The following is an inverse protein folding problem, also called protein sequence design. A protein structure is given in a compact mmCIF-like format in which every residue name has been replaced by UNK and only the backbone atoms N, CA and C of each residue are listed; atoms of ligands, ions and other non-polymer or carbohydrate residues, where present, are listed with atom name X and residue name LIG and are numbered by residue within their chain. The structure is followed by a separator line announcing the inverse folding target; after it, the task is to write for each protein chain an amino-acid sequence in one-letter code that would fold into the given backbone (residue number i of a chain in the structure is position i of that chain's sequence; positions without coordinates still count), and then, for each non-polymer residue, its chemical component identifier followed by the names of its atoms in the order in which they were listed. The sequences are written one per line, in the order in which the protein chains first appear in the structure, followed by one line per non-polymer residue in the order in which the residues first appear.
data_IF_886658735400
#
_entry.id   IF_886658735400
#
_cell.length_a   1.000
_cell.length_b   1.000
_cell.length_c   1.000
_cell.angle_alpha   90.00
_cell.angle_beta   90.00
_cell.angle_gamma   90.00
#
_symmetry.space_group_name_H-M   'P 1'
#
loop_
_entity.id
_entity.type
_entity.pdbx_description
1 polymer ?
#
# COMPACT_ATOMS: atom_id res chain seq x y z
N UNK A 1 -29.99 -21.05 4.18
CA UNK A 1 -29.79 -22.44 4.00
C UNK A 1 -27.92 -22.44 3.95
N UNK A 2 -27.16 -23.16 5.09
CA UNK A 2 -25.53 -22.97 4.12
C UNK A 2 -25.73 -24.20 4.22
N UNK A 3 -25.17 -24.74 2.79
CA UNK A 3 -24.26 -26.33 2.93
C UNK A 3 -23.04 -25.99 2.93
N UNK A 4 -22.48 -26.80 3.68
CA UNK A 4 -21.14 -27.48 3.83
C UNK A 4 -20.38 -28.28 4.59
N UNK A 5 -21.07 -29.15 4.78
CA UNK A 5 -20.71 -30.04 5.33
C UNK A 5 -19.60 -31.09 4.94
N UNK A 6 -18.65 -31.52 5.53
CA UNK A 6 -17.34 -32.34 5.15
C UNK A 6 -17.51 -33.66 5.98
N UNK A 7 -17.85 -34.99 5.88
CA UNK A 7 -17.76 -36.15 6.56
C UNK A 7 -16.19 -36.29 6.60
N UNK A 8 -15.86 -37.30 7.72
CA UNK A 8 -14.82 -37.43 8.56
C UNK A 8 -14.10 -39.26 7.32
N UNK A 9 -14.69 -39.36 6.65
CA UNK A 9 -14.33 -40.94 5.77
C UNK A 9 -13.68 -40.76 4.78
N UNK A 10 -12.48 -40.10 4.27
CA UNK A 10 -11.70 -39.91 2.91
C UNK A 10 -10.63 -39.01 3.34
N UNK A 11 -9.54 -39.83 4.08
CA UNK A 11 -7.65 -39.93 3.67
C UNK A 11 -7.55 -40.89 3.01
N UNK A 12 -7.77 -40.19 1.47
CA UNK A 12 -6.59 -41.68 0.82
C UNK A 12 -6.05 -39.88 0.25
N UNK A 13 -4.90 -39.67 0.11
CA UNK A 13 -3.72 -39.34 -0.39
C UNK A 13 -3.76 -39.56 -2.37
N UNK A 14 -4.06 -39.23 -3.47
CA UNK A 14 -3.87 -39.12 -4.69
C UNK A 14 -3.02 -38.22 -5.12
N UNK A 15 -2.18 -37.67 -5.88
CA UNK A 15 -1.66 -36.56 -6.31
C UNK A 15 -2.20 -36.11 -7.30
N UNK A 16 -1.72 -34.77 -7.57
CA UNK A 16 -2.05 -33.86 -8.65
C UNK A 16 -3.54 -33.87 -9.68
N UNK A 17 -4.91 -33.09 -9.25
CA UNK A 17 -4.99 -32.48 -10.35
C UNK A 17 -6.21 -31.76 -9.34
N UNK A 18 -5.88 -30.32 -9.73
CA UNK A 18 -7.12 -29.53 -9.43
C UNK A 18 -8.30 -28.94 -8.03
N UNK A 19 -7.35 -27.80 -7.58
CA UNK A 19 -8.15 -27.07 -6.10
C UNK A 19 -9.17 -26.13 -6.48
N UNK A 20 -10.18 -26.72 -5.72
CA UNK A 20 -11.87 -26.02 -6.59
C UNK A 20 -11.71 -24.25 -6.03
N UNK A 21 -12.15 -23.63 -6.44
CA UNK A 21 -11.36 -22.21 -5.80
C UNK A 21 -12.79 -21.43 -4.50
N UNK A 22 -12.13 -20.32 -3.60
CA UNK A 22 -12.43 -19.93 -2.74
C UNK A 22 -13.78 -19.36 -2.89
N UNK A 23 -14.67 -20.16 -2.11
CA UNK A 23 -16.48 -19.32 -1.71
C UNK A 23 -16.06 -18.49 -0.93
N UNK A 24 -16.93 -17.34 -1.23
CA UNK A 24 -17.05 -16.18 -0.64
C UNK A 24 -17.52 -16.15 1.00
N UNK A 25 -17.04 -15.13 1.59
CA UNK A 25 -17.20 -15.47 3.04
C UNK A 25 -18.38 -15.11 3.76
N UNK A 26 -19.14 -15.47 4.58
CA UNK A 26 -20.29 -15.10 5.49
C UNK A 26 -20.14 -14.68 6.43
N UNK A 27 -20.77 -13.81 6.76
CA UNK A 27 -20.89 -13.08 8.21
C UNK A 27 -20.69 -13.69 9.08
N UNK A 28 -19.19 -13.57 10.11
CA UNK A 28 -19.08 -14.01 10.72
C UNK A 28 -19.75 -14.65 12.15
N UNK A 29 -20.44 -13.75 12.87
CA UNK A 29 -21.50 -13.38 13.67
C UNK A 29 -22.49 -14.24 13.74
N UNK A 30 -22.91 -14.82 12.56
CA UNK A 30 -24.02 -15.44 12.02
C UNK A 30 -24.04 -17.22 12.54
N UNK A 31 -22.81 -17.44 12.42
CA UNK A 31 -22.83 -18.87 13.03
C UNK A 31 -23.16 -19.73 13.55
N UNK A 32 -22.75 -18.84 14.81
CA UNK A 32 -22.88 -19.25 16.02
C UNK A 32 -24.31 -19.76 16.71
N UNK A 33 -25.19 -19.77 16.64
CA UNK A 33 -26.30 -19.57 17.17
C UNK A 33 -27.77 -21.06 16.42
N UNK A 34 -26.79 -21.96 15.91
CA UNK A 34 -27.81 -22.87 15.45
C UNK A 34 -27.55 -24.63 15.49
N UNK A 35 -26.53 -24.74 16.84
CA UNK A 35 -26.17 -26.01 17.23
C UNK A 35 -26.76 -26.41 18.34
N UNK A 36 -28.15 -27.24 18.13
CA UNK A 36 -28.94 -27.77 19.07
C UNK A 36 -28.90 -29.61 18.49
N UNK A 37 -27.49 -29.88 18.53
CA UNK A 37 -27.95 -31.62 18.86
C UNK A 37 -26.50 -32.05 19.21
N UNK A 38 -25.65 -32.41 20.42
CA UNK A 38 -24.70 -32.96 20.09
C UNK A 38 -24.44 -34.87 19.80
N UNK A 39 -23.59 -34.30 18.61
CA UNK A 39 -22.63 -35.38 17.53
C UNK A 39 -21.93 -34.82 16.41
N UNK A 40 -20.55 -34.46 16.36
CA UNK A 40 -19.80 -34.41 15.81
C UNK A 40 -19.92 -32.91 15.09
N UNK A 41 -19.94 -31.68 15.87
CA UNK A 41 -19.74 -30.12 14.98
C UNK A 41 -18.28 -30.29 16.04
N UNK A 42 -17.48 -29.51 15.01
CA UNK A 42 -16.59 -28.63 15.36
C UNK A 42 -16.84 -27.87 16.23
N UNK A 43 -16.23 -27.37 17.43
CA UNK A 43 -17.00 -25.75 18.20
C UNK A 43 -15.47 -24.85 17.70
N UNK A 44 -15.70 -23.55 17.29
CA UNK A 44 -14.45 -22.56 17.33
C UNK A 44 -15.13 -21.77 18.20
N UNK A 45 -14.52 -21.72 19.09
CA UNK A 45 -14.39 -20.16 20.38
C UNK A 45 -13.75 -19.08 19.96
N UNK A 46 -14.05 -18.07 20.09
CA UNK A 46 -13.80 -16.80 19.77
C UNK A 46 -13.02 -15.90 20.91
N UNK A 47 -11.66 -15.91 20.89
CA UNK A 47 -11.04 -14.85 21.89
C UNK A 47 -11.06 -13.52 21.82
N UNK A 48 -11.50 -12.37 22.92
CA UNK A 48 -11.41 -11.52 21.92
C UNK A 48 -9.72 -10.70 22.50
N UNK A 49 -9.04 -11.74 23.43
CA UNK A 49 -7.56 -11.53 23.62
C UNK A 49 -6.47 -11.73 22.88
N UNK A 50 -6.98 -12.82 21.75
CA UNK A 50 -6.05 -13.36 20.83
C UNK A 50 -5.94 -13.15 19.72
N UNK A 51 -7.05 -12.62 19.17
CA UNK A 51 -7.73 -12.36 17.89
C UNK A 51 -7.23 -12.94 16.67
N UNK A 52 -8.27 -14.48 16.91
CA UNK A 52 -7.96 -15.58 16.33
C UNK A 52 -9.31 -16.73 17.08
N UNK A 53 -9.35 -17.53 15.88
CA UNK A 53 -10.89 -18.30 16.29
C UNK A 53 -9.82 -19.73 16.73
N UNK A 54 -10.30 -20.47 17.72
CA UNK A 54 -9.30 -21.86 18.31
C UNK A 54 -10.55 -22.94 17.81
N UNK A 55 -9.43 -24.33 17.56
CA UNK A 55 -10.39 -25.31 17.14
C UNK A 55 -10.37 -25.89 18.09
N UNK A 56 -11.56 -26.46 19.20
CA UNK A 56 -12.01 -26.91 20.44
C UNK A 56 -11.73 -28.40 20.10
N UNK A 57 -10.73 -29.53 20.11
CA UNK A 57 -11.10 -31.15 20.54
C UNK A 57 -11.25 -31.81 21.22
N UNK A 58 -12.39 -31.53 22.38
CA UNK A 58 -12.64 -32.29 23.11
C UNK A 58 -13.81 -32.90 22.96
N UNK A 59 -13.95 -34.14 22.37
CA UNK A 59 -15.19 -35.11 22.96
C UNK A 59 -14.26 -36.54 23.51
N UNK A 60 -14.66 -36.69 24.67
CA UNK A 60 -14.03 -37.65 25.72
C UNK A 60 -14.40 -39.10 25.24
N UNK A 61 -13.30 -40.16 25.19
CA UNK A 61 -13.47 -41.60 25.45
C UNK A 61 -12.13 -41.94 26.66
N UNK A 62 -13.03 -42.40 27.77
CA UNK A 62 -11.61 -42.46 29.22
C UNK A 62 -10.67 -43.43 28.71
N UNK A 63 -9.27 -42.72 29.67
CA UNK A 63 -8.12 -43.01 29.81
C UNK A 63 -6.82 -42.11 29.85
N UNK A 64 -6.62 -42.28 30.98
CA UNK A 64 -5.18 -41.68 31.42
C UNK A 64 -4.19 -41.43 30.38
N UNK A 65 -3.55 -40.13 30.10
CA UNK A 65 -2.62 -40.30 29.19
C UNK A 65 -2.42 -38.45 29.37
N UNK A 66 -0.94 -38.44 29.87
CA UNK A 66 -0.56 -36.94 29.70
C UNK A 66 -0.04 -36.43 27.94
N UNK A 67 -0.38 -35.32 27.67
CA UNK A 67 0.76 -34.97 26.59
C UNK A 67 -0.58 -34.22 24.93
N UNK A 68 -1.84 -33.64 25.31
CA UNK A 68 -2.32 -33.31 24.63
C UNK A 68 -1.53 -32.18 23.55
N UNK A 69 -1.52 -32.81 22.81
CA UNK A 69 -0.48 -31.45 21.18
C UNK A 69 -1.95 -31.09 20.50
N UNK A 70 -1.78 -29.72 21.33
CA UNK A 70 -2.93 -28.72 20.49
C UNK A 70 -2.15 -28.31 18.70
N UNK A 71 -2.44 -28.39 17.76
CA UNK A 71 -1.94 -27.74 16.84
C UNK A 71 -2.81 -26.53 16.60
N UNK A 72 -2.28 -25.77 16.98
CA UNK A 72 -2.91 -24.13 16.77
C UNK A 72 -2.81 -23.53 15.23
N UNK A 73 -3.84 -23.63 14.66
CA UNK A 73 -3.71 -22.60 13.46
C UNK A 73 -3.56 -21.51 13.67
N UNK A 74 -2.70 -20.27 13.54
CA UNK A 74 -2.85 -19.33 13.37
C UNK A 74 -3.53 -18.65 12.51
N UNK A 75 -4.63 -18.22 12.17
CA UNK A 75 -5.07 -17.19 11.09
C UNK A 75 -4.55 -15.98 11.47
N UNK A 76 -3.53 -15.30 11.14
CA UNK A 76 -3.22 -14.15 11.14
C UNK A 76 -4.58 -13.00 10.29
N UNK A 77 -4.96 -12.46 10.96
CA UNK A 77 -5.82 -11.37 9.74
C UNK A 77 -4.58 -10.74 8.85
N UNK A 78 -5.19 -10.84 7.60
CA UNK A 78 -4.27 -10.52 6.84
C UNK A 78 -4.11 -9.25 6.68
N UNK A 79 -2.57 -8.74 6.92
CA UNK A 79 -2.45 -7.35 7.11
C UNK A 79 -1.75 -7.20 6.03
N UNK A 80 -2.53 -5.97 5.29
CA UNK A 80 -2.14 -4.79 4.59
C UNK A 80 -0.95 -5.41 3.13
N UNK A 81 -1.21 -6.84 2.75
CA UNK A 81 -0.15 -7.46 1.65
C UNK A 81 -0.98 -7.79 0.63
N UNK A 82 -0.70 -6.97 -0.38
CA UNK A 82 -1.58 -7.07 -1.85
C UNK A 82 -2.80 -7.35 -1.87
N UNK A 83 -3.30 -6.60 -2.82
CA UNK A 83 -4.61 -7.00 -3.54
C UNK A 83 -4.50 -7.81 -4.41
N UNK A 84 -4.95 -9.31 -4.64
CA UNK A 84 -5.41 -9.46 -5.72
C UNK A 84 -6.16 -9.32 -6.96
N UNK A 85 -5.63 -8.50 -7.52
CA UNK A 85 -6.85 -7.62 -9.36
C UNK A 85 -6.33 -8.65 -10.15
N UNK A 86 -7.78 -9.13 -10.12
CA UNK A 86 -7.25 -9.98 -11.63
C UNK A 86 -7.01 -9.18 -12.93
N UNK A 87 -5.89 -9.89 -13.79
CA UNK A 87 -5.24 -8.92 -15.26
C UNK A 87 -6.02 -7.82 -15.99
N UNK A 88 -7.27 -8.33 -15.98
CA UNK A 88 -8.29 -8.07 -16.93
C UNK A 88 -8.99 -6.80 -16.48
N UNK A 89 -8.81 -7.03 -15.40
CA UNK A 89 -10.00 -5.60 -14.67
C UNK A 89 -9.66 -4.52 -15.31
N UNK A 90 -10.69 -3.95 -14.89
CA UNK A 90 -11.43 -2.58 -15.65
C UNK A 90 -11.62 -1.85 -14.72
N UNK A 91 -11.23 -0.24 -14.90
CA UNK A 91 -11.68 0.38 -13.77
C UNK A 91 -12.86 1.21 -14.45
N UNK A 92 -13.40 1.83 -13.85
CA UNK A 92 -14.54 3.24 -14.83
C UNK A 92 -13.74 4.55 -15.21
N UNK A 93 -14.02 5.04 -16.54
CA UNK A 93 -13.34 6.00 -17.18
C UNK A 93 -13.14 7.22 -16.24
N UNK A 94 -14.04 7.57 -15.57
CA UNK A 94 -14.66 8.84 -14.51
C UNK A 94 -14.38 8.42 -13.42
N UNK A 95 -13.13 8.98 -12.67
CA UNK A 95 -13.43 9.15 -11.54
C UNK A 95 -14.07 9.99 -10.43
N UNK A 96 -14.08 9.84 -9.25
CA UNK A 96 -14.99 10.52 -8.48
C UNK A 96 -13.94 11.23 -7.46
N UNK A 97 -14.03 12.62 -7.13
CA UNK A 97 -13.39 13.18 -6.10
C UNK A 97 -13.35 12.80 -4.65
N UNK A 98 -12.34 12.16 -4.57
CA UNK A 98 -12.61 11.94 -3.06
C UNK A 98 -11.92 12.72 -1.63
N UNK A 99 -11.16 13.55 -2.05
CA UNK A 99 -10.34 14.57 -1.17
C UNK A 99 -9.64 15.76 -2.22
N UNK A 100 -9.73 16.95 -1.47
CA UNK A 100 -9.58 18.47 -2.30
C UNK A 100 -10.27 18.59 -3.46
N UNK A 101 -10.13 18.87 -4.16
CA UNK A 101 -11.28 19.33 -5.81
C UNK A 101 -12.03 20.77 -6.12
N UNK A 102 -11.48 21.60 -4.44
CA UNK A 102 -12.49 22.56 -4.49
C UNK A 102 -11.16 23.95 -4.50
N UNK A 103 -10.72 24.01 -5.80
CA UNK A 103 -9.93 24.62 -6.15
C UNK A 103 -8.27 24.62 -5.00
N UNK A 104 -7.21 25.14 -4.95
CA UNK A 104 -6.13 25.13 -4.65
C UNK A 104 -5.83 26.08 -3.33
N UNK A 105 -5.65 25.81 -1.90
CA UNK A 105 -5.60 26.22 -1.16
C UNK A 105 -5.67 25.45 0.16
N UNK A 106 -5.77 26.32 1.07
CA UNK A 106 -5.55 25.40 2.93
C UNK A 106 -6.74 25.26 3.83
N UNK A 107 -7.98 25.55 3.18
CA UNK A 107 -9.08 25.31 3.68
C UNK A 107 -8.73 23.42 3.72
N UNK A 108 -10.06 23.12 5.01
CA UNK A 108 -10.15 21.80 4.84
C UNK A 108 -10.73 21.24 4.13
N UNK A 109 -11.21 21.80 2.99
CA UNK A 109 -11.70 20.75 1.71
C UNK A 109 -10.96 21.35 0.75
N UNK A 110 -9.63 22.28 1.06
CA UNK A 110 -9.09 22.13 -0.32
C UNK A 110 -7.40 21.21 -0.11
N UNK A 111 -6.79 21.54 -1.15
CA UNK A 111 -5.25 20.97 -1.06
C UNK A 111 -4.59 21.56 -1.59
N UNK A 112 -3.13 21.61 -1.58
CA UNK A 112 -2.27 22.44 -2.77
C UNK A 112 -1.23 21.98 -3.13
N UNK A 113 -1.23 20.90 -4.47
CA UNK A 113 -0.34 20.43 -4.96
C UNK A 113 0.24 18.70 -3.69
N UNK A 114 -0.91 18.02 -3.80
CA UNK A 114 -0.58 17.15 -2.93
C UNK A 114 0.12 15.71 -3.41
N UNK A 115 0.65 14.72 -2.53
CA UNK A 115 1.80 13.92 -3.14
C UNK A 115 1.39 12.91 -2.65
N UNK A 116 2.06 12.16 -1.72
CA UNK A 116 1.90 10.64 -0.96
C UNK A 116 0.42 10.66 -0.77
N UNK A 117 -0.23 9.44 -0.71
CA UNK A 117 -1.34 8.88 -0.06
C UNK A 117 -1.50 7.72 0.68
N UNK A 118 -2.00 7.86 1.99
CA UNK A 118 -2.19 6.30 1.99
C UNK A 118 -3.64 5.50 2.39
N UNK A 119 -4.39 4.83 1.87
CA UNK A 119 -5.91 4.51 2.25
C UNK A 119 -6.13 3.35 3.05
N UNK A 120 -6.63 3.19 3.97
CA UNK A 120 -7.00 1.75 5.29
C UNK A 120 -8.26 1.64 4.79
N UNK A 121 -8.43 0.55 5.22
CA UNK A 121 -9.70 -0.53 5.19
C UNK A 121 -11.15 -0.11 5.31
N UNK A 122 -11.23 1.13 5.88
CA UNK A 122 -12.48 1.80 6.01
C UNK A 122 -12.67 2.93 5.19
N UNK A 123 -11.86 2.97 3.78
CA UNK A 123 -11.55 4.29 3.10
C UNK A 123 -11.65 5.34 3.41
N UNK A 124 -10.75 5.20 4.72
CA UNK A 124 -9.65 6.88 5.11
C UNK A 124 -8.77 6.85 4.73
N UNK A 125 -8.43 8.13 3.68
CA UNK A 125 -7.83 8.76 3.09
C UNK A 125 -6.73 9.66 4.18
N UNK A 126 -5.11 9.26 4.17
CA UNK A 126 -4.54 10.32 4.69
C UNK A 126 -3.89 10.80 3.53
N UNK A 127 -3.51 12.10 3.49
CA UNK A 127 -2.83 12.73 2.51
C UNK A 127 -1.64 13.88 2.73
N UNK A 128 -0.73 13.60 1.65
CA UNK A 128 0.66 14.73 1.91
C UNK A 128 0.18 15.48 1.38
N UNK A 129 -0.28 17.12 2.00
CA UNK A 129 -0.56 18.24 1.45
C UNK A 129 0.47 18.97 1.78
N UNK A 130 1.34 18.48 0.46
CA UNK A 130 2.92 18.87 0.66
C UNK A 130 3.19 20.71 0.96
N UNK A 131 2.61 21.29 0.09
CA UNK A 131 2.77 22.66 0.04
C UNK A 131 1.99 23.48 0.88
N UNK A 132 1.21 22.57 1.68
CA UNK A 132 0.46 23.09 3.02
C UNK A 132 0.77 22.90 4.31
N UNK A 133 2.38 22.24 4.17
CA UNK A 133 3.01 21.72 5.06
C UNK A 133 2.04 20.61 6.27
N UNK A 134 1.35 19.96 6.01
CA UNK A 134 0.01 19.18 6.62
C UNK A 134 -0.23 17.63 6.26
N UNK A 135 -0.54 16.80 7.02
CA UNK A 135 -1.33 16.15 6.71
C UNK A 135 -2.83 15.63 7.03
N UNK A 136 -3.35 15.48 6.17
CA UNK A 136 -4.77 15.29 5.75
C UNK A 136 -5.58 14.20 5.73
N UNK A 137 -6.51 14.06 6.95
CA UNK A 137 -7.85 12.83 6.74
C UNK A 137 -8.69 13.13 6.24
N UNK A 138 -9.35 12.46 5.06
CA UNK A 138 -10.27 12.30 4.98
C UNK A 138 -11.60 11.06 5.65
N UNK A 139 -12.49 11.05 6.13
CA UNK A 139 -13.39 9.89 6.50
C UNK A 139 -13.83 9.82 5.06
N UNK A 140 -14.48 8.21 4.68
CA UNK A 140 -15.57 7.95 3.54
C UNK A 140 -16.19 8.92 3.47
N UNK A 141 -16.49 9.32 2.27
CA UNK A 141 -18.10 10.78 1.72
C UNK A 141 -17.56 11.63 2.27
N UNK A 142 -16.33 11.76 3.28
CA UNK A 142 -16.58 13.07 3.93
C UNK A 142 -16.32 14.76 2.77
N UNK A 143 -17.05 15.62 2.74
CA UNK A 143 -16.86 17.07 2.17
C UNK A 143 -15.58 17.91 2.13
N UNK A 144 -14.95 17.66 3.51
CA UNK A 144 -13.94 18.54 4.32
C UNK A 144 -13.16 17.19 5.21
N UNK A 145 -11.90 17.44 4.92
CA UNK A 145 -11.02 16.78 6.06
C UNK A 145 -10.42 17.41 6.65
N UNK A 146 -9.33 16.82 7.74
CA UNK A 146 -9.00 17.22 9.09
C UNK A 146 -7.88 17.13 9.17
N UNK A 147 -6.83 18.29 9.82
CA UNK A 147 -5.62 18.28 9.76
C UNK A 147 -5.22 17.18 10.99
N UNK A 148 -4.24 16.18 10.44
CA UNK A 148 -3.43 15.22 11.56
C UNK A 148 -2.54 14.99 12.27
N UNK A 149 -1.66 16.08 11.08
CA UNK A 149 -0.35 16.06 11.51
C UNK A 149 0.38 17.59 10.91
N UNK A 150 0.80 18.08 11.15
CA UNK A 150 1.44 19.83 10.67
C UNK A 150 0.65 20.48 11.02
N UNK A 151 0.52 21.33 9.93
CA UNK A 151 -0.67 22.12 9.95
C UNK A 151 -0.03 23.49 10.47
N UNK A 152 1.29 23.90 11.81
CA UNK A 152 1.09 24.97 12.25
C UNK A 152 2.92 25.83 11.88
N UNK A 153 2.12 26.03 11.00
CA UNK A 153 3.44 26.28 9.04
C UNK A 153 4.42 25.23 8.97
N UNK A 154 5.13 26.05 8.30
CA UNK A 154 6.97 25.80 7.53
C UNK A 154 7.70 25.57 8.66
N UNK A 155 8.29 24.02 9.23
CA UNK A 155 9.52 24.27 10.32
C UNK A 155 9.83 22.77 10.60
N UNK A 156 10.44 22.38 11.35
CA UNK A 156 11.54 21.61 11.75
C UNK A 156 10.73 21.59 13.20
N UNK A 157 9.56 21.75 14.14
CA UNK A 157 9.81 21.98 15.25
C UNK A 157 8.34 20.68 15.47
N UNK A 158 8.64 19.88 16.74
CA UNK A 158 7.76 18.62 16.88
C UNK A 158 6.26 19.05 16.64
N UNK A 159 5.81 20.23 16.03
CA UNK A 159 3.96 20.18 15.98
C UNK A 159 4.16 20.97 13.99
N UNK A 160 5.72 20.85 13.73
CA UNK A 160 5.40 21.73 12.29
C UNK A 160 6.16 20.11 11.45
N UNK A 161 5.96 20.50 10.32
CA UNK A 161 6.59 19.40 9.08
C UNK A 161 6.70 20.70 7.93
N UNK A 162 7.54 20.01 7.05
CA UNK A 162 8.25 21.33 6.27
C UNK A 162 8.53 20.14 4.52
N UNK A 163 7.44 20.34 3.70
CA UNK A 163 7.00 19.66 2.88
C UNK A 163 7.04 18.21 2.89
N UNK A 164 6.06 17.63 3.19
CA UNK A 164 5.90 16.30 3.38
C UNK A 164 5.33 15.58 2.05
N UNK A 165 6.10 14.30 1.70
CA UNK A 165 5.75 13.94 0.44
C UNK A 165 5.14 12.83 0.52
N UNK A 166 5.05 11.96 1.77
CA UNK A 166 4.56 11.25 2.09
C UNK A 166 4.05 10.50 3.12
N UNK A 167 3.05 9.75 3.13
CA UNK A 167 2.27 9.43 4.50
C UNK A 167 2.12 8.04 4.40
N UNK A 168 2.43 7.06 5.14
CA UNK A 168 2.04 5.73 5.69
C UNK A 168 1.02 5.62 6.92
N UNK A 169 0.58 4.60 7.31
CA UNK A 169 0.04 4.00 8.66
C UNK A 169 0.22 2.88 9.37
N UNK A 170 0.94 3.06 10.73
CA UNK A 170 1.53 1.61 11.22
C UNK A 170 0.39 1.64 12.01
N UNK A 171 -0.58 0.26 12.05
CA UNK A 171 -1.62 -0.09 12.22
C UNK A 171 -1.36 -0.68 13.90
N UNK A 172 -0.65 -1.04 14.10
CA UNK A 172 0.02 -1.71 15.17
C UNK A 172 0.84 -0.86 16.33
N UNK A 173 1.28 0.09 16.12
CA UNK A 173 1.99 1.33 16.58
C UNK A 173 0.30 2.21 17.14
N UNK A 174 -0.21 2.28 16.21
CA UNK A 174 -1.63 3.27 15.70
C UNK A 174 -0.98 5.18 15.53
N UNK A 175 -0.06 5.25 14.31
CA UNK A 175 0.73 6.36 13.99
C UNK A 175 1.22 6.61 12.52
N UNK A 176 1.06 7.37 12.31
CA UNK A 176 1.55 8.30 10.73
C UNK A 176 2.80 7.88 10.82
N UNK A 177 3.66 7.52 9.88
CA UNK A 177 4.68 7.65 9.21
C UNK A 177 4.75 8.96 8.37
N UNK A 178 5.67 9.56 8.56
CA UNK A 178 5.60 10.96 7.33
C UNK A 178 6.90 11.04 6.76
N UNK A 179 7.61 11.13 5.80
CA UNK A 179 8.43 11.40 5.06
C UNK A 179 8.59 13.44 5.10
N UNK A 180 9.41 14.17 5.78
CA UNK A 180 9.40 15.06 6.57
C UNK A 180 10.77 15.51 5.60
N UNK A 181 10.56 15.71 3.98
CA UNK A 181 11.02 15.74 3.35
C UNK A 181 12.56 16.85 3.48
N UNK A 182 11.93 18.13 3.49
CA UNK A 182 13.09 19.39 3.29
C UNK A 182 13.61 19.63 4.88
N UNK A 183 12.98 18.89 6.13
CA UNK A 183 13.45 18.55 6.97
C UNK A 183 14.56 17.34 7.37
N UNK A 184 15.15 16.62 6.47
CA UNK A 184 15.72 15.39 6.45
C UNK A 184 15.39 13.86 7.03
N UNK A 185 14.28 14.13 7.17
CA UNK A 185 13.70 13.24 8.06
C UNK A 185 12.31 12.18 7.90
N UNK A 186 12.13 11.03 8.73
CA UNK A 186 11.25 10.61 9.13
C UNK A 186 10.29 10.64 10.32
N UNK A 187 9.14 10.85 10.30
CA UNK A 187 8.70 11.45 11.73
C UNK A 187 7.13 10.71 12.04
N UNK A 188 7.26 10.32 12.99
CA UNK A 188 6.21 8.98 13.90
C UNK A 188 5.28 10.10 14.20
N UNK A 189 3.66 10.06 14.05
CA UNK A 189 3.13 11.08 14.60
C UNK A 189 2.13 10.48 14.77
N UNK A 190 1.31 10.33 16.50
CA UNK A 190 0.45 9.80 16.74
C UNK A 190 -1.21 9.94 15.88
N UNK A 191 -1.72 8.76 15.48
CA UNK A 191 -3.11 9.14 15.17
C UNK A 191 -4.05 9.50 15.94
N UNK A 192 -4.26 9.36 17.03
CA UNK A 192 -5.27 9.77 18.34
C UNK A 192 -4.60 10.75 19.06
N UNK A 193 -5.28 11.85 19.18
CA UNK A 193 -5.06 13.10 19.71
C UNK A 193 -3.51 13.43 19.69
N UNK A 194 -2.69 13.27 18.42
CA UNK A 194 -0.97 13.02 18.38
C UNK A 194 -1.63 14.73 18.24
N UNK A 195 -0.39 15.93 19.28
CA UNK A 195 -0.52 16.80 18.14
C UNK A 195 1.12 17.63 17.82
N UNK A 196 1.95 16.47 18.45
CA UNK A 196 3.29 16.38 18.16
C UNK A 196 4.05 14.98 17.25
N UNK A 197 5.16 15.37 16.66
CA UNK A 197 5.54 14.06 15.77
C UNK A 197 7.21 13.89 16.37
N UNK A 198 7.70 12.57 16.47
CA UNK A 198 8.90 12.60 17.04
C UNK A 198 9.82 12.32 15.57
N UNK A 199 10.92 12.29 15.62
CA UNK A 199 12.15 11.84 14.23
C UNK A 199 12.32 10.76 14.74
N UNK A 200 12.01 9.61 13.94
CA UNK A 200 12.18 7.81 13.97
C UNK A 200 13.65 7.68 12.99
N UNK A 201 13.53 8.77 12.13
CA UNK A 201 15.14 8.25 11.15
C UNK A 201 15.40 9.90 10.97
N UNK A 202 16.38 10.14 11.21
CA UNK A 202 17.28 11.19 10.86
C UNK A 202 18.18 11.23 9.60
N UNK A 203 18.41 12.49 9.00
CA UNK A 203 19.66 12.77 7.77
C UNK A 203 19.08 11.70 6.56
N UNK A 204 17.90 11.81 6.50
CA UNK A 204 17.49 10.77 4.82
C UNK A 204 16.51 11.92 3.96
N UNK A 205 16.96 12.03 2.57
CA UNK A 205 16.31 12.53 2.30
C UNK A 205 14.73 11.91 1.21
N UNK A 206 13.81 12.00 2.63
CA UNK A 206 12.80 10.66 2.47
C UNK A 206 12.08 11.67 1.79
N UNK A 207 11.30 10.92 -0.14
CA UNK A 207 10.19 10.85 -1.17
C UNK A 207 9.13 10.29 -1.56
N UNK A 208 9.64 8.72 -0.68
CA UNK A 208 8.90 7.51 -0.87
C UNK A 208 8.54 7.02 0.99
N UNK A 209 8.07 6.13 1.38
CA UNK A 209 7.56 5.21 2.47
C UNK A 209 6.91 3.95 2.03
N UNK A 210 7.17 2.85 2.23
CA UNK A 210 5.85 1.12 2.60
C UNK A 210 6.59 0.76 3.50
N UNK A 211 6.20 0.04 4.19
CA UNK A 211 6.26 -0.80 5.23
C UNK A 211 5.67 -2.29 5.05
N UNK A 212 6.33 -3.08 5.22
CA UNK A 212 6.17 -4.56 4.87
C UNK A 212 5.27 -5.26 6.22
N UNK A 213 4.97 -6.56 6.06
CA UNK A 213 4.21 -6.83 7.47
C UNK A 213 4.68 -7.43 8.73
N UNK A 214 6.02 -7.32 8.33
CA UNK A 214 6.99 -7.38 9.77
C UNK A 214 7.20 -5.86 10.64
N UNK A 215 6.89 -4.87 9.72
CA UNK A 215 7.18 -3.59 10.03
C UNK A 215 8.44 -2.72 9.98
N UNK A 216 8.69 -3.68 8.97
CA UNK A 216 10.48 -3.02 8.98
C UNK A 216 10.08 -1.54 7.82
N UNK A 217 10.66 -0.59 7.96
CA UNK A 217 9.87 0.64 7.03
C UNK A 217 10.83 0.43 5.74
N UNK A 218 10.50 0.97 4.13
CA UNK A 218 11.20 1.29 3.33
C UNK A 218 11.77 2.44 3.00
N UNK A 219 12.72 3.22 3.17
CA UNK A 219 12.64 4.51 2.50
C UNK A 219 13.15 4.63 1.50
N UNK A 220 12.97 5.79 0.80
CA UNK A 220 13.84 6.40 -0.17
C UNK A 220 14.50 7.45 0.24
N UNK A 221 15.55 7.21 -0.46
CA UNK A 221 16.65 8.80 0.10
C UNK A 221 17.23 8.97 -1.38
N UNK A 222 16.56 9.94 -1.65
CA UNK A 222 16.88 10.65 -3.11
C UNK A 222 18.08 11.46 -3.24
N UNK A 223 18.23 11.52 -2.40
CA UNK A 223 20.02 12.63 -2.49
C UNK A 223 20.94 11.31 -2.59
N UNK A 224 20.71 10.30 -1.84
CA UNK A 224 21.65 8.99 -2.44
C UNK A 224 21.15 7.92 -3.35
N UNK A 225 20.13 8.39 -3.76
CA UNK A 225 19.88 7.39 -5.41
C UNK A 225 19.87 6.17 -4.53
N UNK A 226 19.06 5.88 -3.71
CA UNK A 226 18.98 4.29 -2.37
C UNK A 226 17.58 4.39 -2.09
N UNK A 227 17.31 2.70 -1.75
CA UNK A 227 16.18 2.72 -0.47
C UNK A 227 16.64 2.23 0.64
N UNK A 228 16.67 2.18 1.92
CA UNK A 228 17.16 1.58 2.64
C UNK A 228 15.85 1.00 3.76
N UNK A 229 16.34 -0.04 4.27
CA UNK A 229 15.60 -0.74 5.30
C UNK A 229 15.60 -0.40 6.81
N UNK A 230 14.34 -0.38 7.19
CA UNK A 230 14.91 0.08 8.73
C UNK A 230 13.80 -1.24 9.55
N UNK A 231 14.81 -1.82 10.41
CA UNK A 231 13.77 -2.89 10.78
C UNK A 231 13.55 -2.26 12.59
N UNK A 232 12.39 -2.86 13.01
CA UNK A 232 12.03 -2.12 14.27
C UNK A 232 13.22 -2.14 15.42
N UNK A 233 13.47 -0.70 15.50
CA UNK A 233 14.82 -0.29 16.25
C UNK A 233 16.11 -0.03 15.80
N UNK A 234 15.68 -0.26 14.59
CA UNK A 234 17.29 0.67 13.51
C UNK A 234 17.18 1.97 13.64
N UNK A 235 18.74 2.40 14.64
CA UNK A 235 19.09 3.71 13.48
C UNK A 235 19.73 4.22 12.64
N UNK A 236 20.00 2.94 12.16
CA UNK A 236 20.93 2.95 10.85
C UNK A 236 20.19 2.07 9.94
N UNK A 237 19.59 2.30 8.61
CA UNK A 237 19.20 1.43 7.97
C UNK A 237 19.64 1.02 6.63
N UNK A 238 19.45 -0.34 6.72
CA UNK A 238 20.32 -0.96 5.33
C UNK A 238 19.69 -0.58 3.93
N UNK A 239 20.71 -0.57 3.41
CA UNK A 239 20.97 -0.28 1.80
C UNK A 239 19.68 -1.61 1.15
N UNK A 240 18.39 -1.80 0.09
CA UNK A 240 18.22 -2.63 -0.21
C UNK A 240 18.08 -2.47 -2.03
N UNK A 241 18.16 -1.47 -1.95
CA UNK A 241 18.03 -0.89 -3.64
C UNK A 241 19.21 0.22 -3.77
N UNK A 242 20.17 0.35 -4.89
CA UNK A 242 20.64 1.31 -5.98
C UNK A 242 21.86 1.49 -4.89
N UNK A 243 22.62 0.25 -4.41
CA UNK A 243 24.06 0.66 -3.49
C UNK A 243 25.01 1.48 -4.35
N UNK A 244 25.11 1.52 -5.55
CA UNK A 244 26.28 1.73 -6.37
C UNK A 244 25.94 3.31 -6.51
N UNK A 245 25.01 4.11 -6.27
CA UNK A 245 24.73 5.52 -6.50
C UNK A 245 24.19 6.04 -7.65
N UNK A 246 23.81 6.65 -8.27
CA UNK A 246 23.39 7.76 -9.20
C UNK A 246 23.79 6.55 -10.82
N UNK A 247 23.02 6.67 -11.15
CA UNK A 247 23.54 5.72 -12.63
C UNK A 247 22.01 5.28 -13.23
N UNK A 248 22.81 4.41 -14.39
CA UNK A 248 21.64 4.40 -15.10
C UNK A 248 21.27 2.42 -15.40
N UNK A 249 22.81 1.95 -15.22
CA UNK A 249 23.19 0.57 -15.00
C UNK A 249 22.15 0.07 -14.00
N UNK A 250 21.35 -1.53 -14.08
CA UNK A 250 20.19 -1.64 -13.17
C UNK A 250 21.00 -2.31 -11.98
N UNK A 251 22.52 -2.19 -11.56
CA UNK A 251 22.90 -1.76 -10.54
C UNK A 251 23.48 -0.29 -9.63
N UNK A 252 22.58 0.53 -10.52
CA UNK A 252 22.37 1.89 -9.88
C UNK A 252 20.92 2.34 -9.53
N UNK A 253 20.52 3.36 -9.08
CA UNK A 253 19.00 3.81 -9.09
C UNK A 253 19.45 5.64 -9.91
N UNK A 254 18.48 6.26 -10.61
CA UNK A 254 18.52 7.71 -10.62
C UNK A 254 17.30 8.22 -10.50
N UNK A 255 17.33 9.26 -9.04
CA UNK A 255 16.29 9.87 -8.89
C UNK A 255 15.15 9.17 -8.42
N UNK A 256 15.39 8.47 -7.42
CA UNK A 256 14.20 7.28 -7.31
C UNK A 256 13.01 8.23 -6.50
N UNK A 257 11.71 7.97 -6.55
CA UNK A 257 10.47 8.63 -6.04
C UNK A 257 10.10 8.25 -5.29
N UNK A 258 9.38 6.66 -5.38
CA UNK A 258 8.39 6.19 -4.60
C UNK A 258 8.70 4.37 -4.44
N UNK A 259 8.59 4.18 -3.43
CA UNK A 259 8.62 2.56 -3.64
C UNK A 259 7.83 1.35 -2.50
N UNK A 260 7.53 0.82 -3.42
CA UNK A 260 6.81 -0.32 -2.90
C UNK A 260 7.60 -1.79 -2.81
N UNK A 261 7.01 -2.79 -1.26
CA UNK A 261 6.99 -3.82 -1.09
C UNK A 261 6.65 -4.94 -1.05
N UNK A 262 6.50 -6.02 -2.08
CA UNK A 262 5.77 -6.57 -1.96
C UNK A 262 5.73 -8.24 -0.74
N UNK A 263 5.20 -9.16 -1.40
CA UNK A 263 5.08 -10.27 0.29
C UNK A 263 6.14 -11.13 0.23
N UNK A 264 6.84 -10.93 -0.89
CA UNK A 264 8.23 -11.65 -1.40
C UNK A 264 9.53 -10.87 -0.95
N UNK A 265 8.84 -9.62 0.05
CA UNK A 265 10.00 -8.56 0.42
C UNK A 265 11.07 -8.12 -0.86
N UNK A 266 10.06 -7.97 -2.52
CA UNK A 266 11.15 -7.48 -3.32
C UNK A 266 10.38 -6.13 -3.41
N UNK A 267 11.51 -4.70 -4.19
CA UNK A 267 11.34 -3.93 -3.82
C UNK A 267 11.84 -3.25 -5.00
N UNK A 268 10.23 -2.18 -5.61
CA UNK A 268 10.08 -1.74 -6.59
C UNK A 268 10.31 -0.63 -6.19
N UNK A 269 11.13 0.14 -7.69
CA UNK A 269 11.18 1.33 -7.15
C UNK A 269 11.10 2.52 -8.71
N UNK A 270 9.82 3.55 -8.34
CA UNK A 270 9.89 4.27 -9.62
C UNK A 270 11.39 5.77 -9.45
N UNK A 271 11.60 4.89 -10.97
CA UNK A 271 13.30 5.80 -11.10
C UNK A 271 12.68 6.94 -12.06
N UNK A 272 12.67 8.10 -11.51
CA UNK A 272 12.37 9.57 -12.42
C UNK A 272 13.28 9.53 -13.53
N UNK A 273 14.79 9.70 -12.95
CA UNK A 273 15.85 10.07 -13.73
C UNK A 273 16.11 9.16 -14.72
N UNK A 274 15.70 7.56 -14.79
CA UNK A 274 15.72 6.69 -15.96
C UNK A 274 14.46 6.46 -16.25
N UNK A 275 13.38 6.95 -16.20
CA UNK A 275 12.14 6.51 -16.74
C UNK A 275 11.78 5.28 -16.50
N UNK A 276 11.57 4.31 -15.27
CA UNK A 276 11.57 3.28 -15.55
C UNK A 276 11.23 2.93 -14.04
N UNK A 277 10.29 1.40 -14.11
CA UNK A 277 10.27 0.84 -12.86
C UNK A 277 11.44 -0.15 -12.33
N UNK A 278 11.97 -0.25 -11.71
CA UNK A 278 12.77 -1.55 -11.13
C UNK A 278 12.51 -2.71 -10.32
N UNK A 279 12.55 -3.95 -10.21
CA UNK A 279 12.55 -4.53 -8.96
C UNK A 279 13.69 -5.40 -8.60
N UNK A 280 13.74 -5.20 -7.29
CA UNK A 280 14.46 -5.81 -6.38
C UNK A 280 14.87 -6.70 -5.51
N UNK A 281 15.20 -7.76 -5.62
CA UNK A 281 15.12 -9.12 -5.15
C UNK A 281 16.14 -9.46 -4.01
N UNK A 282 16.09 -9.60 -2.35
CA UNK A 282 16.71 -9.48 -1.86
C UNK A 282 17.95 -10.69 -1.89
N UNK A 283 19.15 -10.02 -1.39
CA UNK A 283 20.45 -10.75 -2.12
C UNK A 283 20.78 -10.62 -3.62
N UNK A 284 20.05 -10.05 -4.43
CA UNK A 284 20.87 -9.93 -5.54
C UNK A 284 21.31 -8.51 -5.87
N UNK A 285 22.02 -8.42 -6.51
CA UNK A 285 22.99 -7.06 -6.10
C UNK A 285 22.51 -5.89 -7.66
N UNK A 286 21.76 -6.30 -8.39
CA UNK A 286 21.13 -5.58 -9.43
C UNK A 286 19.74 -5.68 -9.28
N UNK A 287 18.72 -4.90 -9.74
CA UNK A 287 17.45 -4.67 -10.17
C UNK A 287 17.14 -5.12 -11.33
N UNK A 288 16.12 -5.19 -11.53
CA UNK A 288 15.58 -5.97 -12.61
C UNK A 288 14.42 -5.04 -13.13
N UNK A 289 14.51 -4.75 -14.78
CA UNK A 289 13.45 -3.63 -15.06
C UNK A 289 12.75 -4.18 -15.29
N UNK A 290 11.31 -3.49 -14.65
CA UNK A 290 9.96 -4.64 -15.06
C UNK A 290 8.85 -3.55 -15.30
N UNK A 291 9.00 -2.07 -15.53
CA UNK A 291 8.74 -1.60 -16.40
C UNK A 291 9.23 -0.03 -17.72
N UNK A 292 8.80 -0.02 -18.30
CA UNK A 292 9.98 1.16 -18.88
C UNK A 292 11.14 1.13 -19.42
N UNK A 293 11.81 1.75 -19.50
CA UNK A 293 13.60 0.77 -19.80
C UNK A 293 14.07 1.00 -21.11
N UNK A 294 12.83 1.86 -21.94
CA UNK A 294 13.80 2.02 -23.33
C UNK A 294 13.63 3.40 -24.32
N UNK A 295 14.28 4.49 -22.77
CA UNK A 295 14.05 5.78 -23.00
C UNK A 295 12.60 6.61 -22.28
N UNK A 296 12.92 7.64 -22.27
CA UNK A 296 11.37 8.36 -21.94
C UNK A 296 10.98 8.32 -23.20
N UNK A 297 9.16 8.45 -23.11
CA UNK A 297 8.34 8.58 -24.34
C UNK A 297 7.25 8.54 -23.81
N UNK A 298 6.07 8.24 -24.75
CA UNK A 298 4.51 8.33 -24.11
C UNK A 298 3.81 6.82 -25.19
N UNK A 299 5.27 6.23 -25.59
CA UNK A 299 5.10 4.81 -26.19
C UNK A 299 4.33 3.38 -24.90
N UNK A 300 3.63 2.44 -25.31
CA UNK A 300 3.34 1.47 -24.29
C UNK A 300 4.49 1.05 -23.69
N UNK A 301 5.92 0.71 -24.18
CA UNK A 301 6.77 0.60 -23.90
C UNK A 301 7.48 1.55 -22.46
N UNK A 302 7.50 2.64 -22.80
CA UNK A 302 7.88 3.98 -22.05
C UNK A 302 7.22 4.70 -21.13
N UNK A 303 7.60 5.51 -20.38
CA UNK A 303 7.41 6.04 -19.05
C UNK A 303 7.93 7.43 -19.32
N UNK A 304 7.72 8.67 -19.23
CA UNK A 304 8.50 9.94 -18.54
C UNK A 304 7.94 9.99 -17.22
N UNK A 305 9.17 10.47 -16.45
CA UNK A 305 9.29 10.55 -15.57
C UNK A 305 8.01 10.30 -14.05
N UNK A 306 8.01 8.76 -13.82
CA UNK A 306 7.50 8.05 -13.19
C UNK A 306 7.44 8.48 -11.94
N UNK A 307 6.82 8.66 -11.12
CA UNK A 307 6.16 8.86 -9.65
C UNK A 307 5.87 7.94 -9.01
N UNK A 308 4.57 7.79 -8.86
CA UNK A 308 3.99 6.42 -7.96
C UNK A 308 4.06 5.14 -8.40
N UNK A 309 3.85 4.02 -7.70
CA UNK A 309 4.24 2.86 -8.01
C UNK A 309 3.59 1.88 -7.18
N UNK A 310 2.40 1.05 -7.04
CA UNK A 310 2.10 0.13 -6.47
C UNK A 310 1.80 -1.43 -7.27
N UNK A 311 2.25 -2.53 -6.97
CA UNK A 311 2.15 -3.85 -7.54
C UNK A 311 0.88 -4.63 -6.36
N UNK A 312 0.09 -5.50 -7.14
CA UNK A 312 -0.77 -6.78 -7.14
C UNK A 312 -0.48 -8.05 -6.59
N UNK A 313 -1.11 -8.70 -5.97
CA UNK A 313 -0.84 -10.25 -5.46
C UNK A 313 -0.34 -11.26 -6.75
N UNK A 314 -0.46 -10.48 -7.61
CA UNK A 314 -0.33 -11.46 -9.36
C UNK A 314 1.01 -10.25 -10.07
N UNK A 315 1.87 -9.70 -9.21
CA UNK A 315 2.76 -9.13 -9.42
C UNK A 315 2.24 -8.33 -10.95
N UNK A 316 1.75 -7.88 -11.48
CA UNK A 316 0.52 -6.68 -12.10
C UNK A 316 1.73 -5.27 -11.47
N UNK A 317 2.02 -4.03 -12.35
CA UNK A 317 2.93 -2.95 -11.71
C UNK A 317 1.60 -1.73 -12.54
N UNK A 318 1.59 -1.40 -11.50
CA UNK A 318 0.68 0.25 -11.83
C UNK A 318 1.44 1.44 -11.32
N UNK A 319 1.69 2.09 -12.55
CA UNK A 319 2.29 2.96 -12.32
C UNK A 319 2.23 4.54 -13.07
N UNK A 320 1.82 5.59 -11.76
CA UNK A 320 1.55 6.87 -12.57
C UNK A 320 2.75 7.34 -13.55
N UNK A 321 2.47 7.77 -14.45
CA UNK A 321 3.35 8.31 -15.56
C UNK A 321 3.16 9.72 -15.25
N UNK A 322 3.99 10.23 -15.03
CA UNK A 322 3.21 11.83 -14.83
C UNK A 322 3.40 12.29 -15.58
N UNK A 323 4.50 12.64 -16.40
CA UNK A 323 4.34 13.84 -17.56
C UNK A 323 3.62 13.28 -18.50
N UNK A 324 3.03 11.97 -18.97
CA UNK A 324 2.21 11.70 -19.81
C UNK A 324 0.82 11.75 -19.15
N UNK A 325 0.79 11.99 -18.08
CA UNK A 325 -0.74 12.12 -17.31
C UNK A 325 -1.63 11.15 -17.29
N UNK A 326 -1.06 10.11 -17.08
CA UNK A 326 -1.69 8.73 -17.30
C UNK A 326 -1.18 7.73 -16.21
N UNK A 327 -1.77 6.47 -15.98
CA UNK A 327 -1.61 5.44 -15.10
C UNK A 327 -1.75 4.26 -16.11
N UNK A 328 -0.42 3.69 -15.84
CA UNK A 328 -0.36 2.60 -16.47
C UNK A 328 -0.22 1.48 -15.77
N UNK A 329 -0.62 -0.12 -16.70
CA UNK A 329 -0.04 -1.47 -16.04
C UNK A 329 0.40 -2.53 -16.86
N UNK A 330 1.40 -2.94 -16.05
CA UNK A 330 2.40 -3.56 -16.70
C UNK A 330 1.78 -5.22 -15.89
N UNK A 331 1.29 -6.36 -16.62
CA UNK A 331 0.93 -7.39 -15.89
C UNK A 331 2.53 -8.30 -15.74
N UNK A 332 2.73 -9.17 -15.00
CA UNK A 332 4.36 -9.98 -14.75
C UNK A 332 4.37 -10.17 -16.20
N UNK A 333 6.00 -9.86 -16.16
CA UNK A 333 6.70 -10.28 -17.46
C UNK A 333 5.94 -9.48 -18.84
N UNK A 334 5.37 -9.10 -18.57
CA UNK A 334 4.83 -8.38 -19.77
C UNK A 334 5.92 -7.26 -20.46
N UNK A 335 6.06 -7.32 -22.02
CA UNK A 335 7.06 -6.18 -22.56
C UNK A 335 5.99 -4.94 -23.03
N UNK A 336 5.36 -4.60 -22.73
CA UNK A 336 4.37 -3.23 -22.71
C UNK A 336 3.26 -3.20 -21.89
N UNK A 337 2.96 -1.97 -21.83
CA UNK A 337 1.99 -2.09 -20.75
C UNK A 337 0.77 -1.21 -21.62
N UNK A 338 -0.50 -1.19 -20.39
CA UNK A 338 -1.83 -0.66 -21.19
C UNK A 338 -2.09 0.45 -20.13
N UNK A 339 -2.43 1.62 -21.04
CA UNK A 339 -3.15 2.75 -20.14
C UNK A 339 -4.39 2.32 -19.18
N UNK A 340 -4.66 2.37 -18.62
CA UNK A 340 -6.13 1.68 -17.47
C UNK A 340 -7.04 3.26 -16.90
N UNK A 341 -6.45 4.39 -17.01
CA UNK A 341 -6.83 5.94 -16.57
C UNK A 341 -6.08 6.87 -17.41
N UNK A 342 -7.16 7.93 -17.90
CA UNK A 342 -5.91 9.01 -18.35
C UNK A 342 -5.32 8.87 -19.90
N UNK A 343 -4.24 9.99 -20.17
CA UNK A 343 -3.37 9.45 -21.46
C UNK A 343 -4.09 9.96 -22.90
N UNK A 344 -4.83 10.67 -22.59
CA UNK A 344 -5.27 10.72 -24.11
C UNK A 344 -5.61 12.72 -23.91
N UNK A 345 -5.70 13.45 -22.86
CA UNK A 345 -5.18 15.47 -22.87
C UNK A 345 -5.28 15.31 -21.05
N UNK A 346 -4.05 16.08 -21.07
CA UNK A 346 -4.10 16.83 -19.69
C UNK A 346 -5.64 17.71 -19.44
N UNK A 347 -5.85 17.39 -18.29
CA UNK A 347 -6.89 18.67 -17.89
C UNK A 347 -7.44 17.88 -16.73
N UNK A 348 -8.98 18.56 -15.69
CA UNK A 348 -9.37 18.62 -14.95
C UNK A 348 -10.73 18.37 -14.88
N UNK A 349 -11.18 17.34 -16.03
CA UNK A 349 -12.37 16.52 -16.04
C UNK A 349 -11.90 15.22 -15.44
N UNK A 350 -13.01 14.88 -14.99
CA UNK A 350 -13.04 13.05 -13.80
C UNK A 350 -12.30 12.05 -15.00
N UNK A 351 -11.64 12.10 -15.72
CA UNK A 351 -11.40 10.75 -16.95
C UNK A 351 -10.05 11.73 -17.02
N UNK A 352 -9.55 13.06 -16.65
CA UNK A 352 -8.31 13.52 -17.00
C UNK A 352 -7.37 13.68 -15.61
N UNK A 353 -6.26 13.51 -15.93
CA UNK A 353 -5.25 13.91 -14.68
C UNK A 353 -4.29 14.98 -15.30
N UNK A 354 -3.46 15.28 -14.14
CA UNK A 354 -2.53 16.51 -14.23
C UNK A 354 -1.41 16.43 -13.66
N UNK A 355 -0.08 15.37 -13.77
CA UNK A 355 0.83 15.24 -13.19
C UNK A 355 0.29 14.48 -11.69
N UNK A 356 -0.01 13.42 -12.63
CA UNK A 356 -0.36 12.32 -11.19
C UNK A 356 1.05 11.68 -10.04
N UNK A 357 0.68 11.44 -9.11
CA UNK A 357 1.96 11.29 -8.20
C UNK A 357 1.58 10.15 -7.39
N UNK A 358 0.89 9.94 -6.33
CA UNK A 358 0.77 8.91 -5.45
C UNK A 358 -0.45 7.64 -6.07
N UNK A 359 -0.01 6.44 -5.67
CA UNK A 359 -1.40 5.49 -5.95
C UNK A 359 -1.23 4.77 -4.58
N UNK A 360 -3.09 4.21 -4.30
CA UNK A 360 -2.98 3.23 -3.64
C UNK A 360 -4.35 2.62 -3.86
N UNK A 361 -4.67 1.13 -3.48
CA UNK A 361 -5.88 0.55 -3.68
C UNK A 361 -6.75 0.78 -2.35
N UNK A 362 -7.86 0.34 -2.33
CA UNK A 362 -8.40 -0.40 -1.62
C UNK A 362 -8.40 -1.65 -1.55
N UNK A 363 -9.65 -2.17 -0.02
CA UNK A 363 -9.50 -3.50 -0.06
C UNK A 363 -10.36 -4.38 -1.55
N UNK A 364 -11.27 -3.40 -1.76
CA UNK A 364 -11.93 -3.81 -3.43
C UNK A 364 -11.32 -3.34 -4.26
N UNK A 365 -10.15 -3.03 -4.65
CA UNK A 365 -9.74 -3.01 -6.18
C UNK A 365 -9.66 -1.97 -6.60
N UNK A 366 -10.62 -0.82 -5.91
CA UNK A 366 -10.50 0.60 -7.00
C UNK A 366 -9.26 1.45 -6.52
N UNK A 367 -8.96 1.97 -7.13
CA UNK A 367 -7.44 2.75 -7.44
C UNK A 367 -7.95 4.32 -7.51
N UNK A 368 -7.08 4.59 -5.88
CA UNK A 368 -6.67 6.18 -5.07
C UNK A 368 -5.80 6.76 -6.37
N UNK A 369 -5.59 7.82 -6.79
CA UNK A 369 -4.94 8.49 -7.83
C UNK A 369 -4.57 9.88 -6.59
N UNK A 370 -3.58 10.53 -6.35
CA UNK A 370 -3.23 12.00 -6.56
C UNK A 370 -2.98 12.19 -7.43
N UNK A 371 -3.71 12.82 -7.90
CA UNK A 371 -3.82 14.08 -9.31
C UNK A 371 -3.38 15.40 -8.82
N UNK A 372 -2.03 15.76 -8.58
CA UNK A 372 -1.24 16.89 -7.85
C UNK A 372 -1.92 17.72 -8.48
N UNK A 373 -1.38 18.35 -9.96
CA UNK A 373 -1.65 19.43 -10.48
C UNK A 373 -3.24 19.95 -10.70
N UNK A 374 -4.04 18.95 -10.07
CA UNK A 374 -5.64 19.54 -10.22
C UNK A 374 -6.14 19.41 -8.41
N UNK A 375 -5.12 19.47 -7.75
CA UNK A 375 -5.21 19.74 -6.25
C UNK A 375 -5.86 18.57 -5.28
N UNK A 376 -5.95 17.22 -6.17
CA UNK A 376 -7.12 16.29 -5.39
C UNK A 376 -6.66 14.87 -5.40
N UNK A 377 -7.22 14.08 -4.84
CA UNK A 377 -7.39 12.79 -5.12
C UNK A 377 -8.65 12.37 -5.81
N UNK A 378 -8.55 11.61 -6.52
CA UNK A 378 -9.65 10.54 -7.31
C UNK A 378 -9.49 9.90 -7.39
N UNK A 379 -10.69 8.72 -7.12
CA UNK A 379 -10.86 7.13 -6.81
C UNK A 379 -11.52 7.05 -8.05
N UNK A 380 -11.27 5.79 -8.63
CA UNK A 380 -11.54 5.15 -9.49
C UNK A 380 -12.09 3.59 -9.45
N UNK A 381 -13.29 3.32 -9.65
CA UNK A 381 -14.00 1.87 -9.18
C UNK A 381 -13.72 1.02 -10.15
N UNK A 382 -13.74 -0.17 -9.62
CA UNK A 382 -13.86 -1.69 -10.97
C UNK A 382 -14.97 -1.42 -11.40
N UNK A 383 -15.25 -1.90 -13.04
CA UNK A 383 -16.28 -1.86 -13.57
C UNK A 383 -17.56 -3.35 -13.08
#
# INVERSE_FOLDING_TARGET
MCHGFMRKDNWDIPGNDTLPSPVKQPDYASCCSQCQSTSGCIVFTYSPSSQGCWLNTSMGSGGNSTGDNIIGYYFHPLRESSIDIHPNTRWQENGLTVAGGNGPGSLLNQLLYPWGLYVDDDETIYVADYTNHRIMKWERNATSGQVVAGGNGQGNGTRQLNYPYDVIVDKERDRLIICDSLNRRVVGWPRLNGKSGETIISDIDCWGLTMDEHGSLYVVDRERHEVRRYKIGDTKGTVVAGRNGKGNLLNHLSEPRYVFVDQDYSVYVSEWGNNRVTKWVEGKESGIAVAGDVGSGNGLRQLSAPKGVVVDQSDTIYVADDENDRIMRWPKGATEGSVIIGGKSRGGESNQLNGPIGLSFDRYGNLYVVDSGNHRVQKFKIE
#
